data_IF_985619775926
#
_entry.id   IF_985619775926
#
_cell.length_a   1.000
_cell.length_b   1.000
_cell.length_c   1.000
_cell.angle_alpha   90.00
_cell.angle_beta   90.00
_cell.angle_gamma   90.00
#
_symmetry.space_group_name_H-M   'P 1'
#
loop_
_entity.id
_entity.type
_entity.pdbx_description
1 polymer ?
#
# COMPACT_ATOMS: atom_id res chain seq x y z
N UNK A 1 9.01 -6.68 19.98
CA UNK A 1 8.86 -5.29 19.53
C UNK A 1 9.50 -5.19 18.08
N UNK A 2 8.27 -5.24 17.36
CA UNK A 2 8.54 -6.04 15.58
C UNK A 2 8.82 -4.52 15.54
N UNK A 3 10.30 -4.39 14.21
CA UNK A 3 10.48 -3.93 13.54
C UNK A 3 9.89 -3.31 12.22
N UNK A 4 9.05 -2.42 12.06
CA UNK A 4 8.30 -2.02 11.79
C UNK A 4 8.63 -1.74 9.56
N UNK A 5 9.33 -2.23 8.83
CA UNK A 5 10.48 -2.49 7.80
C UNK A 5 9.90 -1.92 6.88
N UNK A 6 10.71 -1.13 6.57
CA UNK A 6 10.50 -0.08 4.90
C UNK A 6 10.75 -1.70 3.95
N UNK A 7 9.50 -1.18 2.96
CA UNK A 7 9.23 -2.24 1.67
C UNK A 7 9.59 -1.28 0.84
N UNK A 8 11.08 -1.29 -0.01
CA UNK A 8 11.35 -0.83 -1.41
C UNK A 8 10.09 -1.52 -2.43
N UNK A 9 9.88 -0.38 -3.79
CA UNK A 9 8.74 -0.08 -4.83
C UNK A 9 8.50 -1.34 -4.89
N UNK A 10 9.76 -2.32 -5.16
CA UNK A 10 9.78 -3.65 -5.42
C UNK A 10 9.15 -4.76 -5.05
N UNK A 11 8.99 -5.15 -3.69
CA UNK A 11 8.60 -5.55 -2.52
C UNK A 11 7.40 -5.19 -2.16
N UNK A 12 7.06 -3.58 -1.98
CA UNK A 12 5.75 -3.15 -1.71
C UNK A 12 4.27 -3.46 -3.09
N UNK A 13 5.18 -4.02 -4.07
CA UNK A 13 4.44 -4.51 -5.26
C UNK A 13 4.00 -5.53 -5.35
N UNK A 14 5.35 -6.10 -4.69
CA UNK A 14 4.63 -7.58 -4.59
C UNK A 14 4.17 -7.93 -3.97
N UNK A 15 4.10 -7.48 -2.37
CA UNK A 15 3.36 -7.56 -1.35
C UNK A 15 1.91 -7.24 -1.51
N UNK A 16 1.75 -6.48 -3.16
CA UNK A 16 0.16 -5.99 -2.81
C UNK A 16 -0.09 -6.62 -4.29
N UNK A 17 0.73 -7.88 -4.63
CA UNK A 17 0.29 -8.73 -6.44
C UNK A 17 0.08 -7.62 -7.16
N UNK A 18 0.89 -6.32 -7.27
CA UNK A 18 0.52 -5.17 -8.35
C UNK A 18 1.97 -5.48 -9.07
N UNK A 19 2.09 -4.45 -10.31
CA UNK A 19 3.24 -4.04 -10.82
C UNK A 19 3.30 -2.73 -9.91
N UNK A 20 4.90 -2.47 -10.23
CA UNK A 20 5.38 -1.31 -9.89
C UNK A 20 4.75 0.08 -10.26
N UNK A 21 4.98 0.02 -11.70
CA UNK A 21 4.16 1.11 -12.18
C UNK A 21 2.76 1.61 -11.75
N UNK A 22 1.98 0.73 -11.43
CA UNK A 22 0.80 0.47 -10.66
C UNK A 22 0.54 1.37 -9.66
N UNK A 23 1.92 0.93 -8.51
CA UNK A 23 2.02 1.31 -6.95
C UNK A 23 2.23 3.09 -7.47
N UNK A 24 3.21 2.95 -8.35
CA UNK A 24 3.17 4.46 -9.14
C UNK A 24 2.07 5.75 -8.95
N UNK A 25 1.05 5.07 -10.16
CA UNK A 25 0.13 5.38 -10.43
C UNK A 25 -1.02 6.02 -9.04
N UNK A 26 -1.13 4.70 -8.18
CA UNK A 26 -1.61 4.97 -7.31
C UNK A 26 -1.26 6.26 -6.34
N UNK A 27 -0.37 6.21 -5.82
CA UNK A 27 0.51 7.27 -5.25
C UNK A 27 0.80 8.88 -6.10
N UNK A 28 0.65 8.60 -7.28
CA UNK A 28 0.04 9.64 -8.23
C UNK A 28 -1.43 10.25 -7.90
N UNK A 29 -2.19 9.54 -8.03
CA UNK A 29 -3.90 9.34 -7.57
C UNK A 29 -4.15 10.10 -6.53
N UNK A 30 -3.15 9.97 -5.52
CA UNK A 30 -3.84 9.80 -4.00
C UNK A 30 -4.59 8.00 -3.36
N UNK A 31 -4.42 7.39 -4.36
CA UNK A 31 -4.92 6.04 -3.35
C UNK A 31 -4.38 5.35 -2.29
N UNK A 32 -2.66 5.60 -2.36
CA UNK A 32 -1.97 5.67 -1.73
C UNK A 32 -0.99 6.47 -1.58
N UNK A 33 -0.55 6.31 0.40
CA UNK A 33 0.42 7.53 0.01
C UNK A 33 1.42 7.60 -0.41
N UNK A 34 2.23 8.81 -0.35
CA UNK A 34 3.86 9.07 -1.09
C UNK A 34 4.66 8.21 -0.83
N UNK A 35 5.76 7.85 -1.05
CA UNK A 35 6.51 6.89 -0.67
C UNK A 35 7.28 7.28 0.24
N UNK A 36 7.69 6.93 1.76
CA UNK A 36 8.70 7.92 2.45
C UNK A 36 10.12 7.53 1.99
N UNK A 37 10.98 8.70 1.83
CA UNK A 37 12.08 9.01 1.51
C UNK A 37 13.27 8.82 2.00
N UNK A 38 13.90 7.56 2.29
CA UNK A 38 15.24 6.92 2.94
C UNK A 38 16.64 8.03 2.16
N UNK A 39 16.69 8.12 1.16
CA UNK A 39 17.90 8.78 0.55
C UNK A 39 17.17 9.15 -0.79
N UNK A 40 18.75 9.35 -1.54
CA UNK A 40 18.50 9.89 -3.19
C UNK A 40 18.17 8.87 -4.07
N UNK A 41 18.82 7.23 -3.94
CA UNK A 41 18.03 6.33 -4.31
C UNK A 41 17.33 5.50 -3.36
N UNK A 42 16.58 5.57 -2.60
CA UNK A 42 15.80 4.74 -1.66
C UNK A 42 14.67 5.26 -1.22
N UNK A 43 13.27 4.90 -1.69
CA UNK A 43 12.62 5.20 -1.10
C UNK A 43 11.52 4.31 -0.44
N UNK A 44 10.47 3.78 0.24
CA UNK A 44 9.00 3.29 0.26
C UNK A 44 8.15 2.91 1.33
N UNK A 45 7.39 1.87 1.62
CA UNK A 45 6.33 1.81 2.56
C UNK A 45 6.51 1.28 3.62
N UNK A 46 5.89 1.41 4.95
CA UNK A 46 6.33 1.21 5.91
C UNK A 46 5.09 -0.39 5.56
N UNK A 47 5.34 -1.20 6.17
CA UNK A 47 4.76 -2.77 5.77
C UNK A 47 3.40 -2.18 6.72
N UNK A 48 3.34 -2.53 7.78
CA UNK A 48 2.13 -1.86 8.65
C UNK A 48 0.93 -1.04 8.02
N UNK A 49 1.44 0.18 7.03
CA UNK A 49 0.86 0.73 6.36
C UNK A 49 0.15 0.20 4.71
N UNK A 50 1.08 -0.54 4.54
CA UNK A 50 0.12 -1.54 3.46
C UNK A 50 -0.42 -2.51 3.91
N UNK A 51 -0.35 -2.87 4.62
CA UNK A 51 -1.08 -3.79 5.54
C UNK A 51 -3.03 -3.61 6.12
N UNK A 52 -2.82 -1.87 6.32
CA UNK A 52 -3.72 -1.08 6.60
C UNK A 52 -4.26 -0.81 5.63
N UNK A 53 -3.70 -0.70 4.56
CA UNK A 53 -4.08 -0.31 3.42
C UNK A 53 -5.08 -1.01 2.33
N UNK A 54 -4.51 -2.62 2.60
CA UNK A 54 -5.55 -3.97 2.36
C UNK A 54 -7.07 -4.17 3.21
N UNK A 55 -6.59 -4.13 4.69
CA UNK A 55 -7.78 -3.84 5.39
C UNK A 55 -8.74 -3.17 4.82
N UNK A 56 -8.53 -1.51 4.81
CA UNK A 56 -9.68 -0.76 4.37
C UNK A 56 -9.95 -1.02 3.34
N UNK A 57 -9.29 -1.66 2.17
CA UNK A 57 -10.14 -1.92 0.75
C UNK A 57 -11.15 -2.93 0.98
N UNK A 58 -10.62 -3.79 1.61
CA UNK A 58 -11.77 -5.15 2.62
C UNK A 58 -12.79 -4.62 2.99
N UNK A 59 -12.75 -3.37 3.80
CA UNK A 59 -13.92 -3.38 4.85
C UNK A 59 -14.85 -2.12 3.68
N UNK A 60 -14.26 -1.20 2.60
CA UNK A 60 -14.83 -1.05 1.46
C UNK A 60 -16.23 -1.90 0.46
N UNK A 61 -15.34 -2.78 0.62
CA UNK A 61 -16.34 -4.32 -0.11
C UNK A 61 -16.89 -4.75 0.35
N UNK A 62 -16.57 -4.75 1.93
CA UNK A 62 -17.66 -5.62 2.57
C UNK A 62 -19.05 -4.67 2.77
N UNK A 63 -18.94 -3.60 3.57
CA UNK A 63 -19.80 -2.62 3.65
C UNK A 63 -20.77 -2.55 2.44
N UNK A 64 -20.39 -2.37 0.83
CA UNK A 64 -20.91 -2.30 -0.18
C UNK A 64 -21.40 -3.89 -0.34
N UNK A 65 -21.04 -4.83 0.36
CA UNK A 65 -22.17 -6.39 -0.54
C UNK A 65 -22.79 -6.52 0.34
N UNK A 66 -22.72 -5.78 2.07
CA UNK A 66 -23.94 -5.69 3.40
C UNK A 66 -25.28 -5.24 2.73
N UNK A 67 -25.21 -4.14 2.03
CA UNK A 67 -26.48 -3.61 1.71
C UNK A 67 -27.15 -3.70 0.65
N UNK A 68 -27.06 -5.20 0.41
CA UNK A 68 -27.56 -5.57 -1.02
C UNK A 68 -28.70 -7.39 -0.32
N UNK A 69 -28.95 -7.15 0.66
CA UNK A 69 -29.69 -8.43 1.09
C UNK A 69 -31.03 -7.81 2.14
#
# INVERSE_FOLDING_TARGET
MESDQILRPNAAAAFLGVAVPTLYNWAREGQIARPIKLGPRASGWRRSYLEAFITAREQQTQSAQSASA
#
